data_IF_410227939099
#
_entry.id   IF_410227939099
#
_cell.length_a   1.000
_cell.length_b   1.000
_cell.length_c   1.000
_cell.angle_alpha   90.00
_cell.angle_beta   90.00
_cell.angle_gamma   90.00
#
_symmetry.space_group_name_H-M   'P 1'
#
loop_
_entity.id
_entity.type
_entity.pdbx_description
1 polymer ?
#
# COMPACT_ATOMS: atom_id res chain seq x y z
N UNK A 1 6.26 -7.01 2.22
CA UNK A 1 6.74 -5.70 1.80
C UNK A 1 6.92 -5.13 2.60
N UNK A 2 6.01 -4.17 2.93
CA UNK A 2 6.00 -2.90 3.59
C UNK A 2 7.49 -2.74 4.74
N UNK A 3 7.11 -3.54 5.43
CA UNK A 3 8.73 -4.06 6.52
C UNK A 3 10.17 -4.16 5.77
N UNK A 4 10.02 -4.69 4.53
CA UNK A 4 11.21 -5.19 4.17
C UNK A 4 11.61 -3.56 3.26
N UNK A 5 11.15 -2.28 2.89
CA UNK A 5 11.10 -1.46 2.47
C UNK A 5 11.76 -0.52 3.38
N UNK A 6 10.93 -0.73 4.83
CA UNK A 6 11.16 0.43 5.69
C UNK A 6 12.81 0.15 6.58
N UNK A 7 12.89 -1.26 6.67
CA UNK A 7 14.35 -1.85 6.72
C UNK A 7 15.45 -0.75 6.09
N UNK A 8 15.52 -1.45 4.43
CA UNK A 8 16.05 -0.46 3.48
C UNK A 8 16.51 0.71 3.66
N UNK A 9 15.56 1.48 3.69
CA UNK A 9 15.35 2.68 3.96
C UNK A 9 16.04 3.21 5.18
N UNK A 10 16.44 2.30 6.11
CA UNK A 10 17.07 2.47 7.45
C UNK A 10 18.96 2.58 6.90
N UNK A 11 19.02 2.20 5.07
CA UNK A 11 20.47 1.82 4.35
C UNK A 11 21.09 3.05 4.27
N UNK A 12 22.19 3.91 4.56
CA UNK A 12 22.48 4.69 3.40
C UNK A 12 21.80 5.76 3.43
N UNK A 13 22.37 6.38 2.13
CA UNK A 13 21.09 7.66 1.61
C UNK A 13 20.77 7.93 0.35
N UNK A 14 21.67 7.42 -0.54
CA UNK A 14 21.59 6.75 -1.81
C UNK A 14 20.73 5.21 -2.39
N UNK A 15 19.84 5.11 -2.96
CA UNK A 15 19.69 4.32 -3.60
C UNK A 15 21.10 2.72 -4.30
N UNK A 16 21.95 3.40 -4.23
CA UNK A 16 23.69 2.79 -4.32
C UNK A 16 23.86 1.84 -2.53
N UNK A 17 23.34 2.33 -2.03
CA UNK A 17 23.78 2.11 -0.87
C UNK A 17 22.50 0.92 -0.10
N UNK A 18 21.86 0.04 -0.94
CA UNK A 18 20.64 -0.42 -0.58
C UNK A 18 20.76 -1.51 -1.54
N UNK A 19 20.67 -2.79 -1.12
CA UNK A 19 20.88 -4.16 -1.72
C UNK A 19 18.97 -3.86 -3.03
N UNK A 20 19.46 -4.87 -3.85
CA UNK A 20 18.31 -4.58 -4.75
C UNK A 20 17.45 -5.33 -4.22
N UNK A 21 15.88 -4.83 -4.51
CA UNK A 21 14.46 -5.63 -4.22
C UNK A 21 13.97 -6.62 -5.07
N UNK A 22 13.74 -7.67 -5.20
CA UNK A 22 12.85 -8.66 -5.66
C UNK A 22 11.94 -8.93 -4.97
N UNK A 23 10.66 -8.83 -5.02
CA UNK A 23 9.25 -9.81 -5.15
C UNK A 23 8.47 -10.87 -5.63
N UNK A 24 8.35 -11.97 -4.80
CA UNK A 24 7.62 -12.66 -5.02
C UNK A 24 6.56 -12.93 -4.55
N UNK A 25 5.55 -13.38 -5.29
CA UNK A 25 4.16 -12.93 -4.54
C UNK A 25 3.31 -14.31 -4.05
N UNK A 26 3.95 -14.20 -2.45
CA UNK A 26 3.49 -15.11 -1.29
C UNK A 26 2.73 -14.50 -0.77
N UNK A 27 1.86 -13.83 -1.31
CA UNK A 27 0.61 -13.55 0.07
C UNK A 27 -0.52 -13.69 -0.63
N UNK A 28 -2.07 -12.99 -0.08
CA UNK A 28 -3.25 -13.21 -0.78
C UNK A 28 -3.19 -12.34 -2.12
N UNK A 29 -3.20 -10.62 -1.22
CA UNK A 29 -3.64 -10.04 -2.37
C UNK A 29 -2.64 -9.59 -3.19
N UNK A 30 -1.16 -9.63 -3.27
CA UNK A 30 -0.13 -9.13 -3.71
C UNK A 30 -0.32 -8.09 -4.60
N UNK A 31 -0.36 -7.09 -3.95
CA UNK A 31 -0.93 -5.79 -4.60
C UNK A 31 -0.20 -5.09 -5.39
N UNK A 32 0.92 -5.25 -4.52
CA UNK A 32 2.82 -4.34 -5.10
C UNK A 32 3.10 -5.36 -6.30
N UNK A 33 3.41 -6.69 -7.00
CA UNK A 33 3.25 -7.49 -7.58
C UNK A 33 2.41 -7.08 -8.79
N UNK A 34 1.12 -6.91 -8.79
CA UNK A 34 0.35 -6.59 -9.66
C UNK A 34 0.84 -5.31 -10.18
N UNK A 35 0.88 -4.24 -9.53
CA UNK A 35 1.15 -2.59 -9.46
C UNK A 35 2.70 -3.03 -10.61
N UNK A 36 3.71 -3.94 -10.24
CA UNK A 36 4.86 -3.50 -10.82
C UNK A 36 4.46 -4.84 -12.05
N UNK A 37 3.13 -5.01 -12.24
CA UNK A 37 3.04 -6.58 -13.13
C UNK A 37 4.28 -7.15 -13.35
N UNK A 38 4.37 -7.80 -12.27
CA UNK A 38 5.15 -8.91 -11.81
C UNK A 38 3.72 -10.40 -11.48
N UNK A 39 4.67 -11.39 -12.68
CA UNK A 39 3.57 -12.70 -12.65
C UNK A 39 3.23 -13.10 -11.23
N UNK A 40 1.95 -13.21 -11.02
CA UNK A 40 1.36 -13.68 -9.92
C UNK A 40 1.66 -15.46 -9.08
N UNK A 41 2.22 -15.86 -10.64
CA UNK A 41 2.76 -17.80 -10.50
C UNK A 41 4.33 -17.36 -9.76
N UNK A 42 4.28 -17.98 -8.63
CA UNK A 42 5.71 -17.38 -8.25
C UNK A 42 6.91 -18.26 -8.91
N UNK A 43 6.93 -19.38 -9.90
CA UNK A 43 7.85 -19.87 -10.39
C UNK A 43 8.05 -19.00 -12.04
N UNK A 44 7.22 -18.11 -12.40
CA UNK A 44 7.25 -17.02 -13.32
C UNK A 44 8.04 -15.91 -12.80
N UNK A 45 7.40 -15.34 -11.58
CA UNK A 45 7.74 -14.54 -10.96
C UNK A 45 9.93 -14.37 -10.60
N UNK A 46 9.88 -15.67 -9.84
CA UNK A 46 11.15 -16.03 -10.13
C UNK A 46 12.24 -16.42 -11.47
N UNK A 47 11.84 -17.06 -11.96
CA UNK A 47 12.22 -16.67 -13.99
C UNK A 47 12.81 -15.18 -14.28
N UNK A 48 11.34 -14.33 -13.47
CA UNK A 48 11.67 -13.01 -13.63
C UNK A 48 12.66 -12.41 -13.61
N UNK A 49 12.98 -12.41 -12.21
CA UNK A 49 13.54 -11.90 -11.20
C UNK A 49 15.76 -12.65 -11.86
N UNK A 50 15.78 -14.15 -12.15
CA UNK A 50 16.55 -14.43 -12.50
C UNK A 50 17.05 -13.61 -14.49
N UNK A 51 15.97 -12.70 -14.96
CA UNK A 51 16.62 -12.05 -15.86
C UNK A 51 17.23 -10.73 -15.39
N UNK A 52 17.54 -10.46 -13.75
CA UNK A 52 18.22 -9.72 -13.55
C UNK A 52 18.10 -8.02 -13.93
N UNK A 53 16.77 -7.60 -14.60
CA UNK A 53 16.35 -6.24 -15.05
C UNK A 53 15.71 -5.58 -13.77
N UNK A 54 16.39 -4.78 -13.67
CA UNK A 54 16.52 -3.78 -12.35
C UNK A 54 15.74 -2.29 -12.78
N UNK A 55 14.89 -1.70 -11.54
CA UNK A 55 14.61 -0.33 -11.82
C UNK A 55 14.72 0.24 -10.76
N UNK A 56 15.29 1.68 -10.53
CA UNK A 56 15.19 2.44 -9.57
C UNK A 56 13.55 3.05 -9.29
N UNK A 57 12.97 2.93 -7.95
CA UNK A 57 11.94 2.77 -7.62
C UNK A 57 11.51 4.10 -6.61
N UNK A 58 10.84 4.95 -6.50
CA UNK A 58 10.60 5.66 -5.52
C UNK A 58 9.95 5.03 -4.50
N UNK A 59 9.82 5.90 -3.48
CA UNK A 59 9.57 5.52 -2.10
C UNK A 59 8.37 7.00 -1.73
N UNK A 60 7.58 6.61 -1.03
CA UNK A 60 7.02 7.44 0.44
C UNK A 60 7.38 7.91 1.22
N UNK A 61 7.69 9.08 2.43
CA UNK A 61 7.82 9.09 3.25
C UNK A 61 6.96 9.44 3.84
N UNK A 62 6.97 9.15 5.01
CA UNK A 62 5.57 9.04 5.78
C UNK A 62 5.91 9.99 7.22
N UNK A 63 5.33 11.16 7.29
CA UNK A 63 6.05 11.77 8.71
C UNK A 63 4.82 12.57 9.47
N UNK A 64 4.70 11.94 10.82
CA UNK A 64 3.55 11.90 12.05
C UNK A 64 3.72 12.70 13.01
N UNK A 65 2.89 14.00 13.47
CA UNK A 65 3.40 14.39 14.84
C UNK A 65 3.39 13.43 16.04
N UNK A 66 3.07 12.77 15.87
CA UNK A 66 3.29 11.35 17.06
C UNK A 66 4.03 10.73 16.81
N UNK A 67 4.44 10.33 15.99
CA UNK A 67 4.99 9.13 15.62
C UNK A 67 6.27 9.14 14.68
N UNK A 68 7.57 7.76 14.83
CA UNK A 68 8.20 8.08 13.70
C UNK A 68 8.32 7.85 12.47
N UNK A 69 8.79 8.76 11.84
CA UNK A 69 8.62 8.61 10.52
C UNK A 69 8.82 7.10 9.61
N UNK A 70 8.18 6.75 8.77
CA UNK A 70 8.27 5.56 8.40
C UNK A 70 8.06 5.70 6.18
N UNK A 71 8.11 4.51 5.56
CA UNK A 71 7.76 4.63 4.05
C UNK A 71 6.84 3.48 3.57
N UNK A 72 6.16 3.96 3.07
CA UNK A 72 5.49 3.89 2.04
C UNK A 72 5.61 3.33 0.79
N UNK A 73 5.36 2.05 -0.40
CA UNK A 73 6.14 1.44 -1.31
C UNK A 73 4.77 1.90 -2.20
N UNK A 74 3.28 2.20 -2.11
CA UNK A 74 2.02 1.54 -2.80
C UNK A 74 1.09 2.60 -2.69
N UNK A 75 1.14 2.43 -1.71
CA UNK A 75 -0.49 3.23 -0.88
C UNK A 75 0.00 4.22 0.75
N UNK A 76 -0.62 5.37 0.74
CA UNK A 76 -0.46 5.84 2.27
C UNK A 76 -2.03 6.72 1.68
N UNK A 77 -3.04 6.40 2.96
CA UNK A 77 -4.37 6.45 2.67
C UNK A 77 -4.64 6.96 4.32
N UNK A 78 -5.02 8.39 4.75
CA UNK A 78 -5.60 8.99 5.75
C UNK A 78 -7.03 8.85 5.87
N UNK A 79 -7.45 9.18 6.94
CA UNK A 79 -9.11 9.33 7.37
C UNK A 79 -9.92 8.08 7.76
N UNK A 80 -11.09 8.22 6.83
CA UNK A 80 -12.09 6.59 7.36
C UNK A 80 -11.48 5.66 6.84
N UNK A 81 -10.69 4.85 7.21
CA UNK A 81 -10.36 3.19 6.37
C UNK A 81 -10.10 1.97 8.14
N UNK A 82 -10.62 2.87 9.16
CA UNK A 82 -10.97 2.06 10.40
C UNK A 82 -12.12 1.27 10.79
N UNK A 83 -13.02 1.97 9.52
CA UNK A 83 -14.32 1.31 10.06
C UNK A 83 -14.80 0.04 9.37
N UNK A 84 -13.81 0.19 8.24
CA UNK A 84 -14.44 -1.12 7.55
C UNK A 84 -13.69 -2.80 8.00
N UNK A 85 -13.32 -2.68 8.91
CA UNK A 85 -13.13 -3.83 9.68
C UNK A 85 -14.36 -4.96 10.52
N UNK A 86 -15.31 -4.29 10.98
CA UNK A 86 -16.31 -4.69 11.80
C UNK A 86 -17.43 -5.19 11.09
N UNK A 87 -17.81 -4.44 9.84
CA UNK A 87 -18.88 -5.19 8.64
C UNK A 87 -18.65 -6.27 7.67
N UNK A 88 -17.24 -7.00 8.08
CA UNK A 88 -17.49 -8.59 7.40
C UNK A 88 -17.08 -9.83 8.35
N UNK A 89 -17.82 -9.73 9.26
CA UNK A 89 -18.13 -11.30 10.19
C UNK A 89 -18.88 -11.91 9.17
N UNK A 90 -18.25 -13.13 9.10
CA UNK A 90 -18.44 -14.06 8.35
C UNK A 90 -19.39 -14.85 6.75
N UNK A 91 -20.45 -14.21 7.76
CA UNK A 91 -21.69 -14.82 7.14
C UNK A 91 -22.03 -14.25 5.70
N UNK A 92 -21.94 -13.24 5.51
CA UNK A 92 -22.41 -12.70 4.40
C UNK A 92 -21.71 -12.51 3.01
N UNK A 93 -20.34 -13.01 3.15
CA UNK A 93 -19.46 -13.42 2.13
C UNK A 93 -19.60 -14.55 1.31
N UNK A 94 -20.73 -15.23 1.95
CA UNK A 94 -20.88 -16.84 1.45
C UNK A 94 -22.13 -16.75 0.24
N UNK A 95 -23.11 -16.10 -0.07
CA UNK A 95 -23.84 -15.68 -0.69
C UNK A 95 -23.72 -14.47 -1.81
N UNK A 96 -23.53 -13.44 -1.69
CA UNK A 96 -23.09 -12.44 -2.43
C UNK A 96 -21.37 -12.04 -3.39
N UNK A 97 -20.23 -12.70 -2.91
CA UNK A 97 -18.87 -12.63 -3.51
C UNK A 97 -18.52 -11.21 -4.01
N UNK A 98 -18.07 -10.44 -4.81
CA UNK A 98 -18.11 -9.18 -5.60
C UNK A 98 -18.61 -8.01 -4.76
N UNK A 99 -20.31 -8.63 -4.26
CA UNK A 99 -21.21 -7.38 -4.48
C UNK A 99 -20.66 -7.23 -3.28
N UNK A 100 -20.75 -8.02 -1.89
CA UNK A 100 -20.74 -7.58 -0.81
C UNK A 100 -19.20 -6.66 -0.73
N UNK A 101 -18.70 -6.53 -0.74
CA UNK A 101 -17.73 -5.37 -0.84
C UNK A 101 -17.98 -3.91 -1.32
N UNK A 102 -19.14 -3.66 -2.33
CA UNK A 102 -20.14 -3.11 -2.86
C UNK A 102 -20.70 -2.44 -1.88
N UNK A 103 -21.82 -3.46 -1.11
CA UNK A 103 -23.05 -3.06 -0.15
C UNK A 103 -21.97 -2.62 1.11
N UNK A 104 -20.60 -3.22 1.59
CA UNK A 104 -20.09 -2.62 2.71
C UNK A 104 -19.89 -1.32 2.12
N UNK A 105 -19.19 -1.05 1.30
CA UNK A 105 -18.88 0.54 1.45
C UNK A 105 -19.86 0.98 0.89
N UNK A 106 -20.95 0.91 0.77
CA UNK A 106 -22.58 1.57 0.62
C UNK A 106 -23.16 1.94 2.08
N UNK A 107 -22.81 1.03 2.94
CA UNK A 107 -23.41 0.85 3.96
C UNK A 107 -22.90 1.50 4.99
N UNK A 108 -21.75 1.97 5.06
CA UNK A 108 -20.41 3.03 5.66
C UNK A 108 -20.56 4.60 5.14
N UNK A 109 -21.26 4.46 3.81
CA UNK A 109 -21.35 6.06 4.06
C UNK A 109 -22.14 7.34 4.99
N UNK A 110 -23.28 6.35 5.76
CA UNK A 110 -23.82 7.87 6.23
C UNK A 110 -23.12 8.02 7.70
N UNK A 111 -22.24 7.17 8.10
CA UNK A 111 -21.61 7.80 9.44
C UNK A 111 -20.44 8.28 8.97
N UNK A 112 -19.74 9.21 8.53
CA UNK A 112 -18.52 9.19 7.88
C UNK A 112 -18.06 10.45 8.78
N UNK A 113 -17.16 10.37 9.94
CA UNK A 113 -16.38 11.53 10.29
C UNK A 113 -16.02 11.83 9.47
N UNK A 114 -16.07 13.66 9.29
CA UNK A 114 -16.13 14.49 8.36
C UNK A 114 -14.36 15.18 9.02
N UNK A 115 -13.45 15.56 8.23
CA UNK A 115 -11.93 15.45 8.57
C UNK A 115 -12.18 16.88 7.62
N UNK A 116 -11.40 17.88 7.92
CA UNK A 116 -11.48 19.12 7.58
C UNK A 116 -9.69 18.76 7.17
N UNK A 117 -9.41 18.94 5.75
CA UNK A 117 -8.06 18.49 5.56
C UNK A 117 -7.17 19.65 4.90
N UNK A 118 -5.84 20.07 5.38
CA UNK A 118 -5.52 21.03 4.58
C UNK A 118 -4.16 20.44 3.54
N UNK A 119 -4.62 20.85 1.89
CA UNK A 119 -3.44 19.95 1.94
C UNK A 119 -2.40 20.93 0.51
N UNK A 120 -1.40 20.75 0.84
CA UNK A 120 0.07 21.40 0.37
C UNK A 120 0.49 20.50 -0.69
N UNK A 121 0.78 20.94 -2.08
CA UNK A 121 1.48 20.52 -3.16
C UNK A 121 3.06 21.79 -3.74
N UNK A 122 4.20 20.93 -3.41
CA UNK A 122 5.66 21.32 -3.45
C UNK A 122 6.12 22.83 -2.62
N UNK A 123 5.79 23.30 -3.34
CA UNK A 123 5.66 25.40 -2.68
C UNK A 123 4.92 26.03 -2.77
N UNK A 124 3.32 25.08 -3.14
CA UNK A 124 2.48 25.86 -3.40
C UNK A 124 1.70 26.28 -1.78
N UNK A 125 0.56 26.95 -1.97
CA UNK A 125 0.10 27.23 -0.96
C UNK A 125 -0.80 26.02 -0.28
N UNK A 126 -1.14 26.04 1.01
CA UNK A 126 -2.45 25.29 1.51
C UNK A 126 -3.71 25.55 1.22
N UNK A 127 -4.33 24.65 0.62
CA UNK A 127 -5.93 24.37 0.33
C UNK A 127 -6.58 23.33 1.25
N UNK A 128 -7.61 23.75 1.35
CA UNK A 128 -8.54 23.51 2.65
C UNK A 128 -10.20 22.88 2.42
#
# INVERSE_FOLDING_TARGET
>A
MHLVVNALMAIGTSAADRPDLAVLPLGTDNDYARTLAVPLHAGQALALIGRGIRRVMEVIRVECAEEAPCFAINLCSGGFTADMREALTDERKDRWGALAYLMAGAETLPNRTTYRVQLAYDDGPSEA
#
